data_IF_962071595288
#
_entry.id   IF_962071595288
#
_cell.length_a   1.000
_cell.length_b   1.000
_cell.length_c   1.000
_cell.angle_alpha   90.00
_cell.angle_beta   90.00
_cell.angle_gamma   90.00
#
_symmetry.space_group_name_H-M   'P 1'
#
loop_
_entity.id
_entity.type
_entity.pdbx_description
1 polymer ?
#
# COMPACT_ATOMS: atom_id res chain seq x y z
N UNK A 1 -22.01 -1.31 35.44
CA UNK A 1 -21.69 0.05 35.02
C UNK A 1 -20.31 -0.95 33.57
N UNK A 2 -21.11 -0.95 32.55
CA UNK A 2 -19.82 -1.45 31.61
C UNK A 2 -19.07 -0.37 31.19
N UNK A 3 -17.80 -0.35 31.05
CA UNK A 3 -16.87 0.52 30.56
C UNK A 3 -16.47 -0.12 29.09
N UNK A 4 -17.40 0.40 28.44
CA UNK A 4 -17.39 -0.55 26.64
C UNK A 4 -16.36 0.91 26.71
N UNK A 5 -15.24 0.73 26.81
CA UNK A 5 -14.20 2.17 25.96
C UNK A 5 -14.46 1.78 24.42
N UNK A 6 -14.23 3.31 23.65
CA UNK A 6 -14.37 3.80 22.44
C UNK A 6 -13.24 3.21 21.46
N UNK A 7 -12.12 2.25 22.46
CA UNK A 7 -11.17 1.76 21.96
C UNK A 7 -11.40 -0.09 21.79
N UNK A 8 -12.64 -0.89 22.32
CA UNK A 8 -13.67 -1.76 22.18
C UNK A 8 -13.92 -2.03 20.54
N UNK A 9 -15.01 -0.81 20.99
CA UNK A 9 -15.56 -0.35 19.49
C UNK A 9 -14.98 -0.20 18.46
N UNK A 10 -13.43 0.20 17.86
CA UNK A 10 -12.82 0.83 17.69
C UNK A 10 -12.10 -0.49 16.69
N UNK A 11 -11.29 -1.43 17.87
CA UNK A 11 -11.15 -2.84 17.61
C UNK A 11 -12.00 -3.53 16.70
N UNK A 12 -13.06 -3.36 17.19
CA UNK A 12 -14.02 -4.48 16.76
C UNK A 12 -14.16 -4.05 15.24
N UNK A 13 -14.46 -2.37 14.93
CA UNK A 13 -14.56 -2.02 13.43
C UNK A 13 -13.77 -2.59 12.81
N UNK A 14 -12.17 -2.56 13.06
CA UNK A 14 -11.16 -2.89 12.70
C UNK A 14 -10.98 -4.39 11.85
N UNK A 15 -11.69 -5.38 13.08
CA UNK A 15 -11.73 -6.78 12.97
C UNK A 15 -12.82 -7.08 12.31
N UNK A 16 -13.93 -6.29 11.91
CA UNK A 16 -14.92 -6.83 10.93
C UNK A 16 -14.42 -6.05 9.72
N UNK A 17 -13.95 -5.56 9.94
CA UNK A 17 -13.03 -4.72 8.21
C UNK A 17 -12.12 -5.78 7.38
N UNK A 18 -11.48 -6.57 8.55
CA UNK A 18 -10.71 -7.64 8.14
C UNK A 18 -10.80 -9.10 7.91
N UNK A 19 -12.05 -9.29 8.95
CA UNK A 19 -12.03 -10.59 8.92
C UNK A 19 -12.42 -11.66 7.69
N UNK A 20 -12.43 -10.66 6.37
CA UNK A 20 -12.48 -11.88 5.06
C UNK A 20 -11.07 -11.59 4.68
N UNK A 21 -9.64 -11.58 4.89
CA UNK A 21 -8.68 -11.37 4.71
C UNK A 21 -7.77 -12.61 5.11
N UNK A 22 -7.23 -13.41 4.33
CA UNK A 22 -6.42 -13.81 4.76
C UNK A 22 -4.98 -13.61 4.82
N UNK A 23 -4.35 -13.92 5.94
CA UNK A 23 -3.20 -13.57 6.60
C UNK A 23 -2.12 -14.17 5.97
N UNK A 24 -1.68 -13.20 4.49
CA UNK A 24 -0.83 -14.17 3.52
C UNK A 24 0.52 -13.73 4.24
N UNK A 25 1.40 -14.82 4.92
CA UNK A 25 2.32 -14.94 5.46
C UNK A 25 3.94 -13.68 5.28
N UNK A 26 3.95 -12.58 6.19
CA UNK A 26 5.02 -12.07 5.87
C UNK A 26 5.96 -12.50 5.08
N UNK A 27 6.43 -11.61 3.93
CA UNK A 27 7.29 -11.62 2.96
C UNK A 27 8.83 -10.90 3.55
N UNK A 28 9.42 -12.34 4.05
CA UNK A 28 11.07 -11.87 4.39
C UNK A 28 11.52 -10.59 3.32
N UNK A 29 12.02 -9.89 3.39
CA UNK A 29 12.76 -9.30 2.48
C UNK A 29 13.61 -9.85 1.89
N UNK A 30 13.17 -10.40 0.50
CA UNK A 30 14.12 -11.37 -0.20
C UNK A 30 14.78 -10.06 -0.88
N UNK A 31 16.32 -9.99 -1.01
CA UNK A 31 17.10 -9.21 -1.64
C UNK A 31 17.30 -9.95 -2.54
N UNK A 32 16.05 -10.26 -3.50
CA UNK A 32 15.82 -11.33 -4.58
C UNK A 32 16.30 -10.69 -6.30
N UNK A 33 17.59 -11.01 -6.37
CA UNK A 33 17.66 -11.65 -7.63
C UNK A 33 17.19 -12.67 -7.97
N UNK A 34 15.88 -12.68 -9.14
CA UNK A 34 15.03 -13.83 -9.76
C UNK A 34 16.24 -14.84 -9.89
N UNK A 35 15.11 -16.01 -10.02
CA UNK A 35 15.90 -17.36 -10.05
C UNK A 35 16.89 -17.09 -11.79
N UNK A 36 17.72 -17.75 -11.88
CA UNK A 36 18.56 -17.88 -13.17
C UNK A 36 17.76 -18.76 -14.22
N UNK A 37 17.16 -18.49 -15.10
CA UNK A 37 16.74 -19.23 -16.46
C UNK A 37 17.14 -20.31 -16.72
N UNK A 38 16.05 -21.29 -17.17
CA UNK A 38 16.87 -22.45 -17.38
C UNK A 38 17.65 -22.57 -18.59
N UNK A 39 18.70 -23.15 -18.51
CA UNK A 39 19.57 -23.70 -19.83
C UNK A 39 18.73 -24.00 -20.57
N UNK A 40 19.27 -23.60 -21.77
CA UNK A 40 18.37 -23.35 -23.59
C UNK A 40 18.81 -25.45 -23.85
N UNK A 41 17.73 -25.62 -24.74
CA UNK A 41 17.78 -27.13 -25.07
C UNK A 41 19.58 -27.59 -25.76
N UNK A 42 20.07 -28.70 -25.71
CA UNK A 42 21.16 -28.76 -26.52
C UNK A 42 20.70 -29.23 -27.54
N UNK A 43 21.59 -28.85 -28.62
CA UNK A 43 21.34 -29.16 -30.29
C UNK A 43 21.41 -30.41 -30.57
N UNK A 44 20.56 -30.66 -31.97
CA UNK A 44 20.86 -32.52 -31.69
C UNK A 44 21.87 -32.56 -32.28
N UNK A 45 21.96 -33.76 -31.72
CA UNK A 45 23.30 -34.52 -32.11
C UNK A 45 23.40 -35.63 -33.70
N UNK A 46 23.99 -35.22 -34.36
CA UNK A 46 23.83 -36.52 -35.56
C UNK A 46 24.32 -35.54 -37.27
N UNK A 47 25.43 -35.83 -37.73
CA UNK A 47 25.27 -35.23 -39.04
C UNK A 47 24.60 -36.86 -39.98
N UNK A 48 24.38 -36.63 -40.95
CA UNK A 48 24.14 -37.75 -41.64
C UNK A 48 24.91 -38.67 -42.14
N UNK A 49 24.86 -40.08 -41.87
CA UNK A 49 25.83 -40.71 -42.26
C UNK A 49 25.90 -41.06 -44.03
N UNK A 50 27.42 -40.96 -44.11
CA UNK A 50 27.40 -40.78 -45.74
C UNK A 50 27.31 -42.05 -46.57
N UNK A 51 26.90 -41.78 -47.57
CA UNK A 51 26.37 -42.64 -48.39
C UNK A 51 27.24 -44.19 -48.80
N UNK A 52 26.53 -44.83 -48.73
CA UNK A 52 27.21 -47.09 -49.06
C UNK A 52 27.72 -47.02 -50.24
N UNK A 53 29.21 -46.74 -50.21
CA UNK A 53 29.38 -47.13 -51.81
C UNK A 53 29.54 -48.34 -52.27
N UNK A 54 29.77 -48.47 -53.79
CA UNK A 54 29.13 -49.28 -54.68
C UNK A 54 29.99 -51.10 -54.24
N UNK A 55 29.81 -52.11 -54.19
CA UNK A 55 30.11 -53.06 -53.75
C UNK A 55 31.56 -53.58 -53.87
N UNK A 56 32.17 -53.55 -52.52
CA UNK A 56 33.72 -53.76 -52.61
C UNK A 56 33.75 -52.80 -51.32
N UNK A 57 34.74 -53.39 -50.71
CA UNK A 57 35.11 -53.28 -48.90
C UNK A 57 34.68 -52.12 -48.50
N UNK A 58 33.88 -52.20 -47.23
CA UNK A 58 33.06 -50.90 -46.60
C UNK A 58 34.31 -49.97 -46.27
N UNK A 59 33.34 -48.79 -46.73
CA UNK A 59 34.06 -47.35 -46.38
C UNK A 59 34.31 -47.52 -44.87
N UNK A 60 35.64 -46.30 -44.64
CA UNK A 60 35.17 -46.02 -42.91
C UNK A 60 34.23 -45.17 -42.49
N UNK A 61 33.91 -45.77 -41.37
CA UNK A 61 33.02 -45.24 -40.69
C UNK A 61 33.14 -43.72 -40.60
N UNK A 62 31.91 -42.51 -41.57
CA UNK A 62 32.38 -41.20 -41.21
C UNK A 62 32.26 -40.89 -39.47
N UNK A 63 33.11 -39.77 -39.33
CA UNK A 63 33.76 -39.27 -38.33
C UNK A 63 31.87 -38.72 -37.28
N UNK A 64 32.05 -39.19 -36.89
CA UNK A 64 30.86 -38.34 -35.38
C UNK A 64 30.58 -36.83 -35.72
N UNK A 65 29.54 -35.82 -36.04
CA UNK A 65 29.57 -34.50 -36.00
C UNK A 65 29.51 -34.10 -35.14
N UNK A 66 30.37 -32.59 -34.63
CA UNK A 66 30.52 -32.06 -33.46
C UNK A 66 29.20 -32.45 -32.76
N UNK A 67 29.50 -32.68 -31.63
CA UNK A 67 28.38 -31.80 -30.68
C UNK A 67 27.87 -30.98 -31.37
N UNK A 68 26.44 -30.23 -30.69
CA UNK A 68 26.06 -29.03 -31.30
C UNK A 68 26.36 -28.41 -29.73
N UNK A 69 26.70 -27.12 -30.35
CA UNK A 69 26.73 -25.71 -28.76
C UNK A 69 25.75 -25.77 -28.15
N UNK A 70 25.97 -25.93 -26.76
CA UNK A 70 24.93 -25.41 -25.52
C UNK A 70 24.62 -24.59 -25.88
N UNK A 71 23.21 -23.60 -25.37
CA UNK A 71 22.69 -22.87 -26.23
C UNK A 71 23.05 -21.94 -25.03
N UNK A 72 22.64 -20.53 -25.19
CA UNK A 72 22.71 -19.39 -24.18
C UNK A 72 22.26 -19.39 -22.93
N UNK A 73 22.32 -19.33 -21.72
CA UNK A 73 22.11 -19.07 -20.30
C UNK A 73 21.07 -17.97 -20.46
N UNK A 74 19.48 -18.54 -19.95
CA UNK A 74 18.75 -17.90 -20.10
C UNK A 74 18.96 -16.24 -19.39
N UNK A 75 18.41 -15.21 -19.34
CA UNK A 75 18.26 -13.44 -19.40
C UNK A 75 18.04 -13.96 -17.61
N UNK A 76 18.35 -13.19 -17.05
CA UNK A 76 18.56 -12.79 -15.00
C UNK A 76 16.82 -12.79 -15.19
N UNK A 77 15.83 -13.07 -14.82
CA UNK A 77 14.69 -12.71 -13.90
C UNK A 77 15.06 -10.95 -13.91
N UNK A 78 13.88 -10.18 -13.85
CA UNK A 78 13.95 -8.62 -13.30
C UNK A 78 14.00 -8.51 -11.76
N UNK A 79 14.83 -7.75 -11.38
CA UNK A 79 14.53 -7.67 -9.81
C UNK A 79 13.41 -6.77 -9.09
N UNK A 80 13.23 -8.01 -7.84
CA UNK A 80 12.30 -7.52 -7.60
C UNK A 80 11.99 -6.46 -7.29
N UNK A 81 10.91 -5.32 -7.06
CA UNK A 81 10.92 -4.19 -6.43
C UNK A 81 11.01 -3.95 -5.02
N UNK A 82 11.51 -3.15 -4.42
CA UNK A 82 11.59 -2.73 -3.03
C UNK A 82 10.43 -1.92 -2.31
N UNK A 83 10.24 -2.13 -1.75
CA UNK A 83 8.88 -1.56 -0.47
C UNK A 83 9.60 -0.36 -0.38
N UNK A 84 8.79 0.71 -0.35
CA UNK A 84 9.52 1.54 0.44
C UNK A 84 9.59 1.76 1.92
N UNK A 85 10.40 2.12 2.96
CA UNK A 85 10.87 1.69 4.09
C UNK A 85 10.66 2.94 4.96
N UNK A 86 10.16 2.41 6.09
CA UNK A 86 9.72 3.86 7.02
C UNK A 86 8.61 4.83 7.20
N UNK A 87 8.22 5.31 8.02
CA UNK A 87 6.95 6.46 7.37
C UNK A 87 7.22 6.97 6.50
N UNK A 88 6.00 7.60 5.67
CA UNK A 88 5.80 7.73 4.14
C UNK A 88 5.07 8.75 4.27
N UNK A 89 4.21 9.24 5.08
CA UNK A 89 3.52 10.74 5.35
C UNK A 89 4.27 11.81 5.68
N UNK A 90 4.12 12.57 5.00
CA UNK A 90 5.10 14.00 5.14
C UNK A 90 3.94 14.70 6.36
N UNK A 91 4.53 15.55 7.76
CA UNK A 91 3.62 16.39 8.14
C UNK A 91 2.30 15.14 8.56
N UNK A 92 2.53 14.19 9.17
CA UNK A 92 1.09 13.54 9.96
C UNK A 92 1.00 13.93 10.96
N UNK A 93 1.81 14.48 11.84
CA UNK A 93 1.22 14.48 13.32
C UNK A 93 0.59 16.31 13.14
N UNK A 94 0.53 16.91 12.09
CA UNK A 94 0.06 17.90 11.86
C UNK A 94 0.80 19.14 11.85
N UNK A 95 2.02 19.32 13.03
CA UNK A 95 2.44 20.20 13.67
C UNK A 95 2.90 21.29 12.59
N UNK A 96 3.54 21.23 11.21
CA UNK A 96 3.85 22.32 10.42
C UNK A 96 2.09 22.39 9.61
N UNK A 97 2.20 24.42 10.16
CA UNK A 97 0.88 25.24 10.38
C UNK A 97 1.08 25.97 9.13
N UNK A 98 0.59 26.27 8.05
CA UNK A 98 0.52 27.59 6.95
C UNK A 98 -0.72 27.72 7.28
N UNK A 99 -0.96 29.02 7.39
CA UNK A 99 -2.05 30.16 6.97
C UNK A 99 -3.42 29.06 8.05
N UNK A 100 -3.37 28.61 8.59
CA UNK A 100 -4.66 27.70 10.10
C UNK A 100 -4.52 26.51 9.81
N UNK A 101 -3.58 25.92 8.91
CA UNK A 101 -3.58 24.49 8.24
C UNK A 101 -2.89 23.71 8.08
N UNK A 102 -2.80 22.50 8.03
CA UNK A 102 -1.11 21.51 7.93
C UNK A 102 -0.86 22.03 6.83
N UNK A 103 0.28 21.85 6.37
CA UNK A 103 1.04 22.25 5.63
C UNK A 103 1.33 20.45 4.68
N UNK A 104 1.35 20.64 3.62
CA UNK A 104 2.31 19.25 2.88
C UNK A 104 1.11 17.98 2.65
N UNK A 105 -0.41 18.91 3.03
CA UNK A 105 -1.94 18.36 2.62
C UNK A 105 -2.33 19.02 1.52
N UNK A 106 -3.08 18.23 0.81
CA UNK A 106 -4.38 18.88 -0.03
C UNK A 106 -5.90 18.80 0.45
N UNK A 107 -6.47 20.01 0.30
CA UNK A 107 -8.11 19.76 0.69
C UNK A 107 -8.89 19.96 -0.13
N UNK A 108 -10.12 19.22 -0.30
CA UNK A 108 -11.16 19.17 -0.68
C UNK A 108 -12.62 19.98 0.16
N UNK A 109 -12.81 21.15 -0.24
CA UNK A 109 -13.36 22.01 0.60
C UNK A 109 -12.49 22.87 1.81
N UNK A 110 -11.45 23.51 1.63
CA UNK A 110 -10.62 24.11 2.16
C UNK A 110 -11.36 24.86 3.51
N UNK A 111 -12.23 25.26 3.30
CA UNK A 111 -12.80 26.32 4.28
C UNK A 111 -13.12 25.78 5.26
N UNK A 112 -13.51 24.01 5.47
CA UNK A 112 -14.00 23.31 6.55
C UNK A 112 -12.76 22.66 6.89
N UNK A 113 -11.25 22.94 6.47
CA UNK A 113 -10.20 22.54 7.27
C UNK A 113 -9.44 23.47 7.63
N UNK A 114 -9.16 23.79 9.54
CA UNK A 114 -8.57 24.19 10.33
C UNK A 114 -7.37 23.35 11.01
N UNK A 115 -6.35 23.98 11.19
CA UNK A 115 -5.09 23.33 12.81
C UNK A 115 -5.85 23.64 13.69
N UNK A 116 -5.70 23.21 14.33
CA UNK A 116 -6.02 23.46 16.25
C UNK A 116 -5.35 22.55 17.06
N UNK A 117 -5.23 23.28 18.39
CA UNK A 117 -4.20 23.56 19.58
C UNK A 117 -5.19 23.43 20.52
N UNK A 118 -6.06 23.68 20.50
CA UNK A 118 -6.84 23.65 22.20
C UNK A 118 -7.16 22.04 22.66
N UNK A 119 -6.69 22.29 23.93
CA UNK A 119 -7.09 21.04 24.73
C UNK A 119 -7.42 20.43 24.99
N UNK A 120 -7.40 18.79 24.34
CA UNK A 120 -8.39 18.09 24.49
C UNK A 120 -8.87 17.50 22.70
N UNK A 121 -8.57 18.29 22.18
CA UNK A 121 -8.88 18.36 20.53
C UNK A 121 -7.20 17.70 19.98
N UNK A 122 -6.05 17.81 20.24
CA UNK A 122 -5.09 16.83 20.02
C UNK A 122 -4.37 16.00 20.83
N UNK A 123 -4.08 14.71 20.00
CA UNK A 123 -3.63 13.73 20.41
C UNK A 123 -2.13 13.86 21.16
N UNK A 124 -1.55 14.09 19.94
CA UNK A 124 -0.16 14.09 20.53
C UNK A 124 0.50 15.20 20.01
N UNK A 125 1.52 16.00 20.39
CA UNK A 125 2.18 17.12 19.99
C UNK A 125 1.25 18.57 20.20
N UNK A 126 1.64 20.01 19.83
CA UNK A 126 0.79 20.84 19.80
C UNK A 126 -0.35 21.15 18.79
N UNK A 127 -0.26 20.62 17.43
CA UNK A 127 -1.52 20.56 16.86
C UNK A 127 -2.30 19.14 16.41
N UNK A 128 -3.61 19.39 15.73
CA UNK A 128 -4.17 18.45 15.00
C UNK A 128 -4.75 18.95 13.38
N UNK A 129 -5.79 18.74 12.78
CA UNK A 129 -6.57 19.33 12.23
C UNK A 129 -7.94 18.58 12.45
N UNK A 130 -8.68 19.93 11.86
CA UNK A 130 -9.87 19.70 12.04
C UNK A 130 -10.83 19.81 11.14
N UNK A 131 -11.54 18.61 10.40
CA UNK A 131 -12.48 19.12 9.09
C UNK A 131 -13.66 18.91 9.79
N UNK A 132 -14.78 19.74 8.48
CA UNK A 132 -15.35 19.74 8.95
C UNK A 132 -16.69 19.42 8.30
N UNK A 133 -18.18 18.86 7.82
CA UNK A 133 -18.55 18.26 6.83
C UNK A 133 -18.29 18.58 5.26
N UNK A 134 -18.60 17.19 4.63
CA UNK A 134 -18.26 17.13 3.08
C UNK A 134 -17.30 17.95 3.08
N UNK A 135 -15.80 18.13 3.41
CA UNK A 135 -14.53 18.50 3.59
C UNK A 135 -13.62 17.23 3.57
N UNK A 136 -12.82 17.45 3.30
CA UNK A 136 -11.38 16.32 3.71
C UNK A 136 -9.85 16.59 2.84
N UNK A 137 -9.48 16.13 3.55
CA UNK A 137 -7.44 16.06 3.07
C UNK A 137 -7.23 14.75 2.44
N UNK A 138 -6.01 15.08 1.69
CA UNK A 138 -5.30 14.10 1.22
C UNK A 138 -3.72 14.14 1.05
N UNK A 139 -3.25 13.26 0.74
CA UNK A 139 -1.74 13.34 0.66
C UNK A 139 -1.28 12.07 -0.81
N UNK A 140 -0.85 12.12 -1.60
CA UNK A 140 -0.09 11.72 -2.58
C UNK A 140 1.25 11.14 -2.32
N UNK A 141 1.70 10.32 -1.86
CA UNK A 141 3.27 9.85 -1.94
C UNK A 141 3.24 9.25 -2.68
N UNK A 142 4.98 9.69 -3.97
CA UNK A 142 5.09 8.64 -4.79
C UNK A 142 5.54 7.56 -4.37
N UNK A 143 5.72 6.27 -5.17
CA UNK A 143 6.23 5.33 -4.57
C UNK A 143 6.42 4.53 -6.28
N UNK A 144 7.82 3.66 -5.72
CA UNK A 144 7.93 2.55 -7.16
C UNK A 144 7.78 1.45 -6.54
N UNK A 145 6.82 1.31 -8.22
CA UNK A 145 6.74 -0.37 -8.10
C UNK A 145 5.28 -1.13 -7.37
N UNK A 146 5.14 -2.33 -7.45
CA UNK A 146 3.83 -2.98 -7.13
C UNK A 146 4.65 -3.98 -6.20
N UNK A 147 3.76 -4.71 -5.65
CA UNK A 147 3.43 -5.96 -4.96
C UNK A 147 3.64 -5.69 -3.35
N UNK A 148 3.89 -4.28 -2.77
CA UNK A 148 3.83 -4.21 -1.16
C UNK A 148 2.41 -4.12 -0.91
N UNK A 149 2.78 -4.12 0.72
CA UNK A 149 1.24 -3.37 1.07
C UNK A 149 1.63 -2.58 1.79
N UNK A 150 0.39 -1.76 2.25
CA UNK A 150 0.76 -0.55 3.07
C UNK A 150 -0.57 -0.68 4.35
N UNK A 151 0.23 -0.34 5.65
CA UNK A 151 -0.55 0.31 6.83
C UNK A 151 -0.75 1.33 7.03
N UNK A 152 -1.97 1.58 6.69
CA UNK A 152 -2.45 3.34 7.74
C UNK A 152 -3.05 3.13 8.87
N UNK A 153 -2.25 4.16 9.42
CA UNK A 153 -2.95 4.13 10.86
C UNK A 153 -3.10 5.70 11.38
N UNK A 154 -3.88 5.74 12.22
CA UNK A 154 -4.27 7.61 12.65
C UNK A 154 -4.93 7.44 13.47
N UNK A 155 -5.18 8.60 14.10
CA UNK A 155 -5.84 8.82 15.50
C UNK A 155 -7.49 9.67 14.96
N UNK A 156 -8.25 9.53 15.36
CA UNK A 156 -9.54 10.50 15.26
C UNK A 156 -10.34 10.65 16.40
N UNK A 157 -11.18 11.87 16.47
CA UNK A 157 -12.30 11.98 17.03
C UNK A 157 -13.64 12.82 16.43
N UNK A 158 -14.72 12.70 17.49
CA UNK A 158 -15.76 13.37 16.57
C UNK A 158 -15.69 14.26 17.55
N UNK A 159 -16.61 15.57 16.70
CA UNK A 159 -16.78 16.98 17.95
C UNK A 159 -18.32 16.62 18.60
N UNK A 160 -18.95 15.69 18.44
CA UNK A 160 -20.24 15.27 18.76
C UNK A 160 -20.66 13.88 18.31
N UNK A 161 -21.67 13.31 18.46
CA UNK A 161 -22.11 11.68 17.94
C UNK A 161 -22.42 11.92 16.57
N UNK A 162 -22.70 12.99 16.24
CA UNK A 162 -23.29 13.10 14.00
C UNK A 162 -21.92 13.05 13.38
N UNK A 163 -20.74 12.53 13.56
CA UNK A 163 -19.93 12.43 12.65
C UNK A 163 -19.35 11.30 12.50
N UNK A 164 -19.31 10.98 11.23
CA UNK A 164 -18.32 9.81 10.58
C UNK A 164 -17.53 10.38 9.42
N UNK A 165 -16.72 9.16 9.00
CA UNK A 165 -15.75 9.63 7.72
C UNK A 165 -15.51 8.35 7.27
N UNK A 166 -14.68 8.32 6.13
CA UNK A 166 -14.43 7.48 5.53
C UNK A 166 -12.44 7.65 4.82
N UNK A 167 -11.85 6.75 5.61
CA UNK A 167 -10.33 6.99 5.17
C UNK A 167 -10.27 5.96 4.46
N UNK A 168 -9.07 6.53 2.88
CA UNK A 168 -9.32 5.37 2.33
C UNK A 168 -7.76 5.40 1.78
N UNK A 169 -7.38 4.22 0.96
CA UNK A 169 -6.14 4.06 0.30
C UNK A 169 -6.21 4.16 -1.40
N UNK A 170 -5.68 4.49 -2.08
CA UNK A 170 -5.88 4.51 -3.46
C UNK A 170 -4.35 4.48 -4.48
N UNK A 171 -4.23 3.04 -5.35
CA UNK A 171 -3.02 3.01 -5.61
C UNK A 171 -3.25 3.84 -6.93
N UNK A 172 -2.18 4.99 -7.08
CA UNK A 172 -2.48 5.89 -8.60
C UNK A 172 -1.32 4.85 -9.43
N UNK A 173 -1.45 4.33 -10.70
CA UNK A 173 -1.79 3.59 -11.24
C UNK A 173 -1.10 4.37 -13.20
N UNK A 174 -0.21 3.55 -13.79
CA UNK A 174 -0.24 3.80 -15.18
C UNK A 174 -1.63 3.71 -15.87
N UNK A 175 -2.11 2.79 -15.75
CA UNK A 175 -3.37 2.60 -16.21
C UNK A 175 -4.75 3.64 -15.34
N UNK A 176 -4.57 3.76 -14.29
CA UNK A 176 -5.41 4.71 -13.75
C UNK A 176 -5.87 4.44 -11.94
N UNK A 177 -6.32 5.25 -11.34
CA UNK A 177 -6.46 4.71 -9.93
C UNK A 177 -7.06 3.54 -9.65
N UNK A 178 -6.61 2.72 -8.76
CA UNK A 178 -7.05 1.44 -8.30
C UNK A 178 -7.19 1.53 -6.66
N UNK A 179 -8.52 0.75 -6.06
CA UNK A 179 -8.80 0.90 -4.69
C UNK A 179 -8.31 -0.06 -4.00
N UNK A 180 -6.85 0.31 -3.00
CA UNK A 180 -5.79 -0.04 -2.39
C UNK A 180 -7.02 -0.40 -1.05
N UNK A 181 -7.76 0.03 -0.73
CA UNK A 181 -8.70 -0.88 0.64
C UNK A 181 -9.47 0.99 1.31
N UNK A 182 -10.29 0.88 2.39
CA UNK A 182 -10.81 1.85 2.76
C UNK A 182 -11.82 1.48 4.28
N UNK A 183 -11.67 2.45 5.18
CA UNK A 183 -12.77 2.14 6.21
C UNK A 183 -13.37 3.27 6.79
N UNK A 184 -14.62 3.07 6.64
CA UNK A 184 -15.85 3.72 6.89
C UNK A 184 -15.98 4.05 8.23
N UNK A 185 -16.54 5.06 9.18
CA UNK A 185 -16.78 4.99 10.37
C UNK A 185 -18.13 5.71 10.21
N UNK A 186 -19.14 5.11 10.39
CA UNK A 186 -20.53 5.87 10.77
C UNK A 186 -20.95 6.98 11.62
N UNK A 187 -21.49 7.84 11.53
CA UNK A 187 -22.09 8.52 12.66
C UNK A 187 -22.66 7.93 13.93
N UNK A 188 -22.44 8.08 14.99
CA UNK A 188 -21.91 7.06 16.10
C UNK A 188 -21.60 6.45 16.89
N UNK A 189 -20.51 6.07 15.88
CA UNK A 189 -19.14 4.90 16.06
C UNK A 189 -18.18 5.72 16.61
N UNK A 190 -17.96 7.20 16.26
CA UNK A 190 -16.90 8.17 17.09
C UNK A 190 -17.34 8.10 18.60
N UNK A 191 -15.99 8.20 19.61
CA UNK A 191 -15.80 8.76 20.75
C UNK A 191 -15.95 10.29 20.65
N UNK A 192 -17.31 10.95 21.73
CA UNK A 192 -17.70 12.05 21.87
C UNK A 192 -17.00 12.73 23.17
N UNK A 193 -16.42 11.74 23.96
CA UNK A 193 -15.63 12.57 24.77
C UNK A 193 -14.20 13.42 24.94
N UNK A 194 -14.27 14.45 25.47
CA UNK A 194 -13.15 15.18 25.36
C UNK A 194 -12.12 14.63 25.81
N UNK A 195 -11.26 14.36 24.65
CA UNK A 195 -9.58 13.58 25.13
C UNK A 195 -9.20 12.25 24.27
N UNK A 196 -10.78 11.71 24.17
CA UNK A 196 -10.62 10.40 23.62
C UNK A 196 -10.24 10.25 21.85
N UNK A 197 -9.23 10.20 21.61
CA UNK A 197 -8.80 10.25 20.26
C UNK A 197 -8.82 8.26 19.97
N UNK A 198 -9.89 7.99 19.01
CA UNK A 198 -9.65 6.38 18.48
C UNK A 198 -8.51 6.15 17.81
N UNK A 199 -7.88 4.89 17.70
CA UNK A 199 -6.90 4.78 17.04
C UNK A 199 -7.58 3.78 16.03
N UNK A 200 -7.22 3.86 14.73
CA UNK A 200 -7.57 3.72 13.31
C UNK A 200 -6.30 3.02 12.61
N UNK A 201 -6.59 1.61 11.78
CA UNK A 201 -5.52 1.24 11.45
C UNK A 201 -6.00 0.35 10.32
N UNK A 202 -5.58 0.63 9.07
CA UNK A 202 -5.94 0.16 7.18
C UNK A 202 -4.58 -0.62 6.68
N UNK A 203 -4.83 -1.80 6.54
CA UNK A 203 -4.31 -2.90 5.46
C UNK A 203 -4.55 -2.49 4.31
N UNK A 204 -3.85 -2.30 3.62
CA UNK A 204 -4.27 -2.20 1.86
C UNK A 204 -4.18 -3.91 1.23
N UNK A 205 -4.73 -3.58 0.06
CA UNK A 205 -4.19 -5.20 -1.27
C UNK A 205 -3.27 -4.77 -1.30
N UNK A 206 -2.86 -5.69 -1.87
CA UNK A 206 -1.39 -5.55 -2.48
C UNK A 206 -1.11 -4.64 -3.16
N UNK A 207 -0.40 -3.83 -3.92
CA UNK A 207 0.18 -2.67 -5.37
C UNK A 207 -0.06 -3.42 -6.08
N UNK A 208 -0.84 -2.88 -7.43
CA UNK A 208 -0.26 -3.05 -8.74
C UNK A 208 0.93 -3.20 -9.34
N UNK A 209 1.39 -3.98 -10.26
CA UNK A 209 3.02 -3.78 -10.82
C UNK A 209 3.34 -2.29 -11.23
N UNK A 210 2.41 -1.79 -11.59
CA UNK A 210 2.61 -0.04 -12.51
C UNK A 210 2.21 0.54 -11.40
N UNK A 211 1.88 0.67 -10.51
CA UNK A 211 1.94 1.91 -9.51
C UNK A 211 2.93 2.81 -9.16
N UNK A 212 2.61 4.32 -9.09
CA UNK A 212 3.59 4.85 -9.32
C UNK A 212 3.53 6.02 -8.16
N UNK A 213 2.13 5.88 -7.27
CA UNK A 213 2.10 6.34 -6.02
C UNK A 213 0.85 6.10 -5.20
N UNK A 214 0.81 6.01 -3.90
CA UNK A 214 -0.07 5.67 -3.18
C UNK A 214 -0.56 7.43 -2.36
N UNK A 215 -2.34 7.33 -2.55
CA UNK A 215 -3.12 8.44 -2.15
C UNK A 215 -3.36 8.04 -1.13
N UNK A 216 -3.69 8.81 -0.12
CA UNK A 216 -4.17 8.58 1.56
C UNK A 216 -5.42 9.59 1.47
N UNK A 217 -6.37 9.28 1.28
CA UNK A 217 -7.57 10.35 1.70
C UNK A 217 -8.49 10.22 2.88
N UNK A 218 -8.92 11.84 3.64
CA UNK A 218 -9.97 11.49 4.66
C UNK A 218 -11.38 12.21 4.32
N UNK A 219 -12.47 12.09 4.36
CA UNK A 219 -13.39 12.46 3.69
C UNK A 219 -14.32 12.44 4.90
N UNK A 220 -14.96 13.63 5.75
CA UNK A 220 -16.16 13.65 6.61
C UNK A 220 -17.07 13.93 6.08
N UNK A 221 -18.11 12.89 7.37
CA UNK A 221 -19.62 13.09 6.44
C UNK A 221 -19.95 13.68 8.08
N UNK A 222 -20.53 14.63 8.29
CA UNK A 222 -20.79 15.27 9.63
C UNK A 222 -22.52 15.79 9.52
N UNK A 223 -23.33 15.88 10.83
CA UNK A 223 -24.33 16.61 10.61
C UNK A 223 -24.60 17.97 11.90
N UNK A 224 -25.37 18.48 12.00
CA UNK A 224 -25.40 19.52 12.86
C UNK A 224 -24.19 20.45 13.10
N UNK A 225 -23.42 20.76 11.98
CA UNK A 225 -22.06 21.54 12.64
C UNK A 225 -20.78 20.58 13.07
N UNK A 226 -21.30 19.46 13.18
CA UNK A 226 -19.87 18.88 14.18
C UNK A 226 -18.78 18.61 13.20
N UNK A 227 -17.82 18.11 13.95
CA UNK A 227 -16.35 17.73 12.89
C UNK A 227 -15.66 16.99 13.07
N UNK A 228 -14.63 16.56 12.67
CA UNK A 228 -13.35 15.28 12.98
C UNK A 228 -12.22 16.08 13.08
N UNK A 229 -11.82 15.66 14.75
CA UNK A 229 -10.26 15.52 14.85
C UNK A 229 -9.44 14.33 14.12
N UNK A 230 -8.50 15.10 13.85
CA UNK A 230 -7.69 13.96 12.70
C UNK A 230 -6.20 14.23 13.25
N UNK A 231 -5.50 13.58 13.82
CA UNK A 231 -4.07 13.54 14.27
C UNK A 231 -2.81 11.89 14.02
N UNK A 232 -1.71 12.05 13.99
CA UNK A 232 -0.76 10.74 14.34
C UNK A 232 -1.09 9.96 13.16
N UNK A 233 -1.21 10.41 11.69
CA UNK A 233 -1.58 9.16 10.58
C UNK A 233 0.32 9.41 10.07
N UNK A 234 0.06 7.77 9.75
CA UNK A 234 0.91 7.19 9.80
C UNK A 234 1.03 6.48 8.37
N UNK A 235 1.14 6.16 7.50
CA UNK A 235 2.01 5.34 6.19
C UNK A 235 3.08 4.70 6.30
N UNK A 236 3.37 2.99 6.38
CA UNK A 236 4.48 2.54 6.32
C UNK A 236 3.93 1.00 5.43
N UNK A 237 5.28 1.00 4.75
CA UNK A 237 5.42 -0.60 4.11
C UNK A 237 5.53 -1.78 4.61
N UNK A 238 5.05 -3.15 4.38
CA UNK A 238 4.96 -4.15 4.92
C UNK A 238 4.99 -5.04 3.95
#
# INVERSE_FOLDING_TARGET
MNNDSGYDRALQIIMEANKHRPIVGCCTPNNGVGPTGPTGPTGPAGGPTGPTGPTGATGPTGVTGPTGATGPTGATGPTGNTCATGQLVVNGGMENVVEEQPSDWTFTNPDGITSVDAQGRVHSGEFSVNIEDDAGIEQTIPVDGGGCFYILSFFARGEGDQVGFTAALTFETTSGPVNGGEVTVRQGDLTTSNNDFAFFQLVSTQTPVDTTAVTISFVVNATGGQSLDLDDVSLIAN
#
